data_IF_818805415769
#
_entry.id   IF_818805415769
#
_cell.length_a   1.000
_cell.length_b   1.000
_cell.length_c   1.000
_cell.angle_alpha   90.00
_cell.angle_beta   90.00
_cell.angle_gamma   90.00
#
_symmetry.space_group_name_H-M   'P 1'
#
loop_
_entity.id
_entity.type
_entity.pdbx_description
1 polymer ?
#
# COMPACT_ATOMS: atom_id res chain seq x y z
N UNK A 1 6.77 -15.00 13.64
CA UNK A 1 5.65 -16.37 13.62
C UNK A 1 4.56 -16.05 12.88
N UNK A 2 4.48 -16.58 11.60
CA UNK A 2 3.48 -16.04 10.85
C UNK A 2 2.17 -17.38 11.10
N UNK A 3 1.29 -16.64 11.41
CA UNK A 3 -0.38 -17.62 11.36
C UNK A 3 -0.94 -17.60 9.72
N UNK A 4 -1.61 -18.67 9.75
CA UNK A 4 -2.57 -18.68 8.33
C UNK A 4 -4.29 -18.56 8.98
N UNK A 5 -4.42 -17.37 9.09
CA UNK A 5 -6.06 -17.09 9.78
C UNK A 5 -6.61 -18.06 8.57
N UNK A 6 -6.87 -17.47 7.15
CA UNK A 6 -7.69 -18.17 6.45
C UNK A 6 -7.29 -18.61 5.13
N UNK A 7 -7.65 -19.15 4.32
CA UNK A 7 -7.19 -19.29 2.39
C UNK A 7 -8.26 -19.22 1.72
N UNK A 8 -8.52 -18.56 0.77
CA UNK A 8 -9.67 -18.45 -0.24
C UNK A 8 -8.93 -19.05 -1.61
N UNK A 9 -9.19 -20.44 -2.42
CA UNK A 9 -9.09 -20.94 -3.27
C UNK A 9 -9.51 -20.18 -5.06
N UNK A 10 -9.56 -19.81 -5.41
CA UNK A 10 -10.09 -19.36 -6.72
C UNK A 10 -9.42 -19.47 -8.14
N UNK A 11 -10.49 -19.57 -8.90
CA UNK A 11 -9.99 -19.91 -10.35
C UNK A 11 -8.88 -18.80 -10.91
N UNK A 12 -7.35 -19.19 -11.61
CA UNK A 12 -6.76 -18.27 -11.82
C UNK A 12 -6.79 -17.28 -12.68
N UNK A 13 -8.00 -17.18 -13.31
CA UNK A 13 -8.31 -16.30 -14.70
C UNK A 13 -9.34 -15.44 -13.76
N UNK A 14 -9.13 -14.92 -12.06
CA UNK A 14 -9.79 -13.85 -11.62
C UNK A 14 -9.16 -12.91 -10.69
N UNK A 15 -9.47 -12.04 -10.91
CA UNK A 15 -8.73 -11.04 -10.23
C UNK A 15 -8.48 -10.82 -8.41
N UNK A 16 -7.08 -10.62 -8.19
CA UNK A 16 -7.19 -10.53 -6.38
C UNK A 16 -8.15 -9.95 -5.96
N UNK A 17 -8.66 -8.84 -6.31
CA UNK A 17 -9.69 -8.43 -5.49
C UNK A 17 -11.11 -8.71 -5.70
N UNK A 18 -11.30 -9.26 -6.62
CA UNK A 18 -12.85 -9.76 -6.73
C UNK A 18 -13.08 -10.88 -5.58
N UNK A 19 -14.32 -10.27 -4.55
CA UNK A 19 -14.58 -10.65 -3.50
C UNK A 19 -13.85 -10.59 -1.99
N UNK A 20 -12.90 -9.70 -2.47
CA UNK A 20 -12.14 -9.32 -1.29
C UNK A 20 -12.57 -8.92 -0.30
N UNK A 21 -13.75 -7.53 -0.83
CA UNK A 21 -14.99 -7.06 0.40
C UNK A 21 -15.04 -8.11 1.46
N UNK A 22 -16.01 -9.40 0.87
CA UNK A 22 -16.48 -10.10 1.57
C UNK A 22 -15.54 -10.70 2.58
N UNK A 23 -14.65 -11.37 1.79
CA UNK A 23 -13.76 -12.25 2.43
C UNK A 23 -13.09 -11.35 3.89
N UNK A 24 -12.65 -10.05 3.59
CA UNK A 24 -11.78 -9.26 4.44
C UNK A 24 -13.19 -9.13 5.71
N UNK A 25 -13.90 -8.81 5.18
CA UNK A 25 -15.32 -7.97 6.43
C UNK A 25 -15.23 -9.40 7.35
N UNK A 26 -15.82 -11.18 6.81
CA UNK A 26 -15.81 -11.88 7.67
C UNK A 26 -14.06 -12.46 8.54
N UNK A 27 -13.34 -11.82 8.54
CA UNK A 27 -12.17 -12.11 8.42
C UNK A 27 -11.80 -11.43 9.91
N UNK A 28 -12.36 -10.17 9.99
CA UNK A 28 -12.22 -9.14 10.65
C UNK A 28 -13.77 -9.42 11.95
N UNK A 29 -14.41 -9.65 11.41
CA UNK A 29 -15.95 -10.40 12.06
C UNK A 29 -15.62 -11.57 13.05
N UNK A 30 -15.13 -12.55 12.52
CA UNK A 30 -14.02 -13.83 13.34
C UNK A 30 -13.19 -13.32 14.23
N UNK A 31 -12.18 -12.43 13.62
CA UNK A 31 -11.16 -11.75 14.65
C UNK A 31 -11.69 -11.26 15.77
N UNK A 32 -12.59 -10.26 15.61
CA UNK A 32 -13.41 -9.06 16.92
C UNK A 32 -13.83 -10.38 17.85
N UNK A 33 -14.74 -11.38 16.90
CA UNK A 33 -15.67 -11.84 17.79
C UNK A 33 -14.62 -12.91 18.85
N UNK A 34 -13.53 -13.43 18.19
CA UNK A 34 -12.61 -14.03 19.44
C UNK A 34 -11.62 -13.41 20.45
N UNK A 35 -11.48 -12.40 19.83
CA UNK A 35 -10.50 -11.45 20.29
C UNK A 35 -11.24 -10.09 21.35
N UNK A 36 -12.13 -9.78 20.85
CA UNK A 36 -12.92 -9.07 21.44
C UNK A 36 -13.07 -7.25 20.15
N UNK A 37 -13.79 -6.53 20.51
CA UNK A 37 -13.64 -5.72 19.83
C UNK A 37 -12.69 -4.27 19.99
N UNK A 38 -11.99 -4.69 20.94
CA UNK A 38 -11.02 -3.79 21.27
C UNK A 38 -9.50 -3.93 20.39
N UNK A 39 -9.42 -4.99 20.09
CA UNK A 39 -8.25 -5.81 19.25
C UNK A 39 -8.23 -4.75 17.99
N UNK A 40 -7.03 -4.13 18.35
CA UNK A 40 -6.39 -3.55 17.33
C UNK A 40 -6.29 -4.56 16.02
N UNK A 41 -7.10 -4.23 14.69
CA UNK A 41 -6.38 -4.57 13.39
C UNK A 41 -5.69 -3.51 12.24
N UNK A 42 -4.38 -4.21 12.09
CA UNK A 42 -3.96 -3.70 11.04
C UNK A 42 -3.62 -4.57 10.11
N UNK A 43 -4.16 -3.92 8.75
CA UNK A 43 -3.45 -4.77 7.59
C UNK A 43 -2.72 -4.22 6.57
N UNK A 44 -1.62 -5.07 5.74
CA UNK A 44 -0.87 -4.85 4.89
C UNK A 44 -1.15 -5.43 3.78
N UNK A 45 -1.49 -4.80 2.71
CA UNK A 45 -1.74 -5.15 1.46
C UNK A 45 -0.97 -5.00 0.15
N UNK A 46 -0.86 -5.31 -0.95
CA UNK A 46 -0.72 -4.95 -1.78
C UNK A 46 -1.16 -3.86 -2.98
N UNK A 47 -1.22 -3.70 -4.16
CA UNK A 47 -1.40 -2.87 -5.02
C UNK A 47 -3.24 -3.43 -5.27
N UNK A 48 -3.03 -4.41 -5.58
CA UNK A 48 -4.32 -5.26 -6.29
C UNK A 48 -5.54 -4.67 -5.35
N UNK A 49 -4.98 -4.43 -3.92
CA UNK A 49 -6.24 -4.34 -3.28
C UNK A 49 -6.61 -2.94 -2.73
N UNK A 50 -5.66 -2.08 -3.79
CA UNK A 50 -6.03 -0.43 -3.48
C UNK A 50 -7.49 -0.13 -4.33
N UNK A 51 -8.40 -0.04 -3.57
CA UNK A 51 -10.00 -0.29 -4.22
C UNK A 51 -10.82 0.66 -2.90
N UNK A 52 -12.27 1.31 -3.70
CA UNK A 52 -12.68 2.20 -2.57
C UNK A 52 -13.55 1.22 -2.39
N UNK A 53 -14.27 -0.19 -2.24
CA UNK A 53 -14.94 -0.88 -1.30
C UNK A 53 -13.91 -1.55 -0.10
N UNK A 54 -12.50 -1.79 -0.32
CA UNK A 54 -11.52 -2.09 0.42
C UNK A 54 -11.39 -1.06 1.93
N UNK A 55 -10.83 0.44 1.11
CA UNK A 55 -10.72 1.24 2.08
C UNK A 55 -11.87 1.64 2.77
N UNK A 56 -13.33 1.97 2.79
CA UNK A 56 -14.12 1.74 2.90
C UNK A 56 -14.56 0.91 4.08
N UNK A 57 -14.51 -0.50 3.83
CA UNK A 57 -14.76 -1.53 4.62
C UNK A 57 -13.62 -1.17 6.01
N UNK A 58 -12.56 -0.90 5.69
CA UNK A 58 -11.82 -1.18 6.96
C UNK A 58 -11.95 0.22 7.48
N UNK A 59 -12.19 1.67 7.17
CA UNK A 59 -12.72 2.58 7.98
C UNK A 59 -13.39 2.24 8.43
N UNK A 60 -15.08 2.05 7.80
CA UNK A 60 -16.05 1.31 8.71
C UNK A 60 -15.92 0.74 9.71
N UNK A 61 -14.93 -0.28 9.81
CA UNK A 61 -14.42 -1.24 11.11
C UNK A 61 -13.53 -1.02 11.97
N UNK A 62 -12.95 0.14 11.78
CA UNK A 62 -12.19 0.62 12.74
C UNK A 62 -10.84 0.08 12.12
N UNK A 63 -10.12 -0.35 11.14
CA UNK A 63 -9.19 -1.22 11.08
C UNK A 63 -7.98 -0.15 10.57
N UNK A 64 -7.07 -0.36 10.59
CA UNK A 64 -5.46 0.41 10.36
C UNK A 64 -5.27 -0.36 8.97
N UNK A 65 -4.44 0.35 7.84
CA UNK A 65 -4.06 -0.37 6.91
C UNK A 65 -2.84 0.61 6.66
N UNK A 66 -2.03 -0.39 5.37
CA UNK A 66 -0.91 0.24 4.49
C UNK A 66 -1.22 -0.39 3.25
N UNK A 67 -1.77 0.19 1.89
CA UNK A 67 -1.78 -0.30 1.06
C UNK A 67 -0.84 0.18 -0.09
N UNK A 68 -0.32 -0.66 -0.62
CA UNK A 68 0.62 0.09 -1.65
C UNK A 68 0.15 0.35 -3.04
N UNK A 69 -0.19 1.57 -3.49
CA UNK A 69 -0.73 2.20 -4.40
C UNK A 69 -0.19 1.69 -5.61
N UNK A 70 -0.77 1.39 -6.93
CA UNK A 70 0.15 1.25 -8.24
C UNK A 70 -0.04 2.81 -8.99
N UNK A 71 1.16 3.40 -9.65
CA UNK A 71 1.01 4.28 -10.53
C UNK A 71 0.69 4.29 -11.19
N UNK A 72 -1.14 4.11 -11.36
CA UNK A 72 -1.99 3.93 -12.22
C UNK A 72 -1.87 5.13 -12.96
N UNK A 73 -2.18 5.32 -14.66
CA UNK A 73 -2.48 6.60 -15.08
C UNK A 73 -3.28 7.79 -15.04
N UNK A 74 -4.67 7.26 -14.36
CA UNK A 74 -5.60 7.86 -13.38
C UNK A 74 -5.62 8.33 -12.56
N UNK A 75 -4.05 7.91 -11.62
CA UNK A 75 -3.32 8.86 -10.45
C UNK A 75 -2.59 9.62 -10.37
N UNK A 76 -2.68 11.07 -10.03
CA UNK A 76 -1.76 11.67 -10.49
C UNK A 76 -0.47 11.84 -10.06
N UNK A 77 0.04 10.83 -9.48
CA UNK A 77 1.60 10.31 -8.47
C UNK A 77 2.25 10.59 -9.41
N UNK A 78 2.94 10.56 -10.64
CA UNK A 78 3.73 10.78 -11.47
C UNK A 78 4.14 12.06 -10.92
N UNK A 79 3.04 13.12 -10.96
CA UNK A 79 2.78 14.67 -11.18
C UNK A 79 3.36 15.25 -9.79
N UNK A 80 3.06 14.48 -9.09
CA UNK A 80 3.06 14.93 -7.47
C UNK A 80 4.63 14.41 -7.19
N UNK A 81 5.10 13.63 -7.74
CA UNK A 81 6.63 13.02 -7.17
C UNK A 81 7.35 13.73 -8.39
N UNK A 82 6.98 14.26 -9.21
CA UNK A 82 7.92 15.32 -9.95
C UNK A 82 8.25 16.42 -9.71
N UNK A 83 6.73 16.89 -8.90
CA UNK A 83 6.59 17.94 -8.45
C UNK A 83 7.19 18.62 -6.74
N UNK A 84 7.45 17.27 -6.13
CA UNK A 84 7.82 17.26 -4.83
C UNK A 84 9.35 17.90 -5.03
N UNK A 85 9.88 18.95 -3.90
CA UNK A 85 10.75 19.47 -3.65
C UNK A 85 11.66 19.06 -2.38
N UNK A 86 10.87 18.87 -1.35
CA UNK A 86 11.45 17.71 -0.21
C UNK A 86 11.15 16.96 -0.33
N UNK A 87 12.34 15.62 -0.32
CA UNK A 87 12.17 14.37 0.08
C UNK A 87 13.02 13.99 1.71
N UNK A 88 12.54 13.39 2.27
CA UNK A 88 13.16 13.31 3.84
C UNK A 88 13.47 11.80 4.27
N UNK A 89 14.61 11.86 4.42
CA UNK A 89 15.48 10.76 4.88
C UNK A 89 14.82 9.16 5.26
N UNK A 90 14.81 8.20 4.94
CA UNK A 90 13.56 7.12 5.29
C UNK A 90 14.65 5.93 5.99
N UNK A 91 15.39 5.24 4.78
CA UNK A 91 16.02 4.69 4.55
C UNK A 91 17.50 4.36 4.40
N UNK A 92 18.59 4.10 4.75
CA UNK A 92 19.73 3.88 3.59
C UNK A 92 18.96 3.81 2.54
N UNK A 93 19.54 4.84 1.45
CA UNK A 93 19.41 4.98 -0.16
C UNK A 93 18.12 4.97 0.00
N UNK A 94 16.96 5.54 0.88
CA UNK A 94 15.93 5.30 0.37
C UNK A 94 14.93 6.54 1.07
N UNK A 95 14.16 7.99 0.24
CA UNK A 95 13.59 8.94 1.13
C UNK A 95 12.32 8.64 0.54
N UNK A 96 11.15 9.48 1.67
CA UNK A 96 9.91 9.55 1.12
C UNK A 96 9.26 11.16 1.77
N UNK A 97 8.06 11.13 0.73
CA UNK A 97 7.20 12.54 0.98
C UNK A 97 6.07 12.04 1.21
N UNK A 98 5.30 12.93 2.33
CA UNK A 98 4.00 12.72 2.88
C UNK A 98 3.32 13.82 1.81
N UNK A 99 2.35 12.96 1.36
CA UNK A 99 0.92 14.08 0.45
C UNK A 99 -0.29 13.49 0.65
N UNK A 100 -1.31 14.19 0.59
CA UNK A 100 -2.60 13.81 0.32
C UNK A 100 -3.26 13.48 -0.92
N UNK A 101 -3.86 12.38 -1.17
CA UNK A 101 -4.48 11.72 -2.63
C UNK A 101 -5.86 12.43 -2.44
N UNK A 102 -6.48 13.03 -3.04
CA UNK A 102 -7.91 13.18 -3.60
C UNK A 102 -8.08 12.41 -4.75
N UNK A 103 -9.29 11.28 -4.66
CA UNK A 103 -9.45 10.67 -5.74
C UNK A 103 -11.07 11.07 -6.26
N UNK A 104 -11.45 12.17 -7.15
CA UNK A 104 -12.66 12.61 -7.58
C UNK A 104 -13.78 11.02 -7.86
N UNK A 105 -12.97 9.91 -9.03
CA UNK A 105 -14.04 9.12 -9.41
C UNK A 105 -14.59 8.20 -7.74
N UNK A 106 -14.02 8.31 -6.74
CA UNK A 106 -13.88 7.60 -5.49
C UNK A 106 -14.56 8.88 -4.46
N UNK A 107 -15.36 9.87 -5.09
CA UNK A 107 -16.57 10.55 -4.71
C UNK A 107 -15.81 11.69 -3.24
N UNK A 108 -14.46 12.18 -4.18
CA UNK A 108 -13.16 12.73 -3.27
C UNK A 108 -13.36 12.46 -2.58
N UNK A 109 -12.89 11.25 -1.93
CA UNK A 109 -11.87 10.60 -1.06
C UNK A 109 -10.57 10.90 -0.92
N UNK A 110 -10.35 11.42 0.14
CA UNK A 110 -8.94 11.92 0.94
C UNK A 110 -8.36 10.88 1.65
N UNK A 111 -7.24 10.30 0.68
CA UNK A 111 -6.05 9.56 1.18
C UNK A 111 -4.63 10.38 1.91
N UNK A 112 -4.65 9.47 3.02
CA UNK A 112 -3.08 10.06 3.25
C UNK A 112 -2.05 9.10 2.21
N UNK A 113 -1.35 9.37 1.61
CA UNK A 113 -0.32 8.59 0.88
C UNK A 113 0.61 9.41 1.17
N UNK A 114 1.55 8.31 1.03
CA UNK A 114 3.36 8.32 1.17
C UNK A 114 3.95 7.82 0.04
N UNK A 115 4.43 8.73 -0.81
CA UNK A 115 5.78 8.68 -1.56
C UNK A 115 6.75 8.36 -1.23
N UNK A 116 7.58 7.55 -2.03
CA UNK A 116 9.03 6.54 -1.37
C UNK A 116 9.96 6.68 -2.94
N UNK A 117 11.04 6.97 -2.68
CA UNK A 117 11.75 6.41 -3.59
C UNK A 117 13.34 6.04 -3.40
N UNK A 118 13.53 5.28 -4.03
CA UNK A 118 14.67 4.44 -4.17
C UNK A 118 16.03 4.80 -4.84
N UNK A 119 17.19 5.18 -4.47
CA UNK A 119 18.40 5.27 -5.36
C UNK A 119 18.56 3.74 -5.90
N UNK A 120 18.49 3.26 -7.39
CA UNK A 120 18.99 2.42 -8.11
C UNK A 120 20.52 2.76 -8.84
N UNK A 121 21.47 1.82 -8.82
CA UNK A 121 22.48 1.84 -10.00
C UNK A 121 22.21 0.69 -10.47
N UNK A 122 22.36 1.15 -12.20
CA UNK A 122 21.72 0.76 -12.69
C UNK A 122 22.92 -0.01 -13.56
N UNK A 123 24.15 -0.33 -13.35
CA UNK A 123 25.73 -0.95 -13.73
C UNK A 123 25.42 -2.44 -13.86
N UNK A 124 24.24 -2.99 -13.08
CA UNK A 124 23.75 -4.07 -12.91
C UNK A 124 22.85 -4.80 -13.08
N UNK A 125 21.67 -4.36 -14.00
CA UNK A 125 20.52 -4.82 -14.50
C UNK A 125 20.71 -5.39 -15.98
N UNK A 126 20.80 -6.58 -16.20
CA UNK A 126 20.55 -7.52 -17.40
C UNK A 126 19.54 -7.36 -17.49
N UNK A 127 18.68 -7.25 -17.15
CA UNK A 127 16.98 -7.91 -16.92
C UNK A 127 16.10 -6.75 -16.81
N UNK A 128 16.08 -5.28 -17.35
CA UNK A 128 15.08 -4.56 -17.07
C UNK A 128 13.92 -4.70 -17.36
N UNK A 129 13.28 -5.13 -16.01
CA UNK A 129 12.27 -5.70 -16.18
C UNK A 129 10.90 -4.08 -15.98
N UNK A 130 10.46 -3.44 -17.02
CA UNK A 130 9.75 -2.60 -16.97
C UNK A 130 8.06 -3.39 -15.87
N UNK A 131 8.48 -2.62 -14.60
CA UNK A 131 7.81 -2.60 -13.91
C UNK A 131 6.47 -1.28 -13.88
N UNK A 132 5.28 -1.77 -14.54
CA UNK A 132 4.34 -0.79 -14.42
C UNK A 132 3.61 -0.44 -13.32
N UNK A 133 4.01 -0.82 -12.52
CA UNK A 133 3.66 -0.53 -10.89
C UNK A 133 4.73 0.64 -10.07
N UNK A 134 5.99 0.35 -10.51
CA UNK A 134 7.22 1.01 -10.16
C UNK A 134 7.73 1.59 -11.06
N UNK A 135 7.65 3.31 -11.28
CA UNK A 135 8.38 3.65 -12.12
C UNK A 135 9.51 4.14 -11.87
N UNK A 136 10.22 3.47 -12.94
CA UNK A 136 11.78 4.16 -12.70
C UNK A 136 12.14 5.55 -13.35
N UNK A 137 12.66 6.39 -13.01
CA UNK A 137 13.02 7.92 -13.98
C UNK A 137 14.86 7.58 -14.37
N UNK A 138 15.32 6.24 -14.09
CA UNK A 138 16.71 6.51 -13.80
C UNK A 138 17.77 6.36 -13.06
N UNK A 139 16.97 6.92 -12.14
CA UNK A 139 17.85 7.22 -10.65
C UNK A 139 17.01 6.63 -9.73
N UNK A 140 15.87 6.64 -9.69
CA UNK A 140 15.10 6.19 -8.75
C UNK A 140 13.73 5.30 -8.90
N UNK A 141 13.68 4.39 -8.42
CA UNK A 141 12.23 3.44 -8.42
C UNK A 141 11.53 3.81 -6.98
N UNK A 142 10.50 4.59 -7.87
CA UNK A 142 8.80 4.73 -6.88
C UNK A 142 8.04 4.17 -6.40
N UNK A 143 8.02 4.19 -4.99
CA UNK A 143 6.65 3.69 -4.59
C UNK A 143 5.84 4.68 -3.86
N UNK A 144 4.30 3.77 -3.87
CA UNK A 144 3.34 4.77 -3.02
C UNK A 144 2.91 3.68 -1.83
N UNK A 145 2.41 4.23 -0.68
CA UNK A 145 1.32 3.75 -0.02
C UNK A 145 0.61 4.44 0.59
N UNK A 146 -0.67 3.94 0.36
CA UNK A 146 -1.73 4.80 1.09
C UNK A 146 -2.11 4.09 2.72
N UNK A 147 -2.44 4.83 3.69
CA UNK A 147 -2.17 4.59 5.35
C UNK A 147 -3.14 5.41 5.68
N UNK A 148 -3.90 5.22 6.77
CA UNK A 148 -4.78 5.84 8.36
C UNK A 148 -3.69 5.83 9.24
N UNK A 149 -2.94 4.68 9.44
CA UNK A 149 -2.21 4.40 10.78
C UNK A 149 -0.89 5.66 10.68
N UNK A 150 -0.97 5.89 12.17
CA UNK A 150 -0.43 7.62 12.92
C UNK A 150 1.32 7.38 12.99
N UNK A 151 1.76 6.18 11.67
CA UNK A 151 2.88 6.17 11.99
C UNK A 151 3.72 7.48 10.88
N UNK A 152 5.23 7.85 11.34
CA UNK A 152 6.03 8.38 10.71
C UNK A 152 6.94 8.07 9.13
N UNK A 153 6.97 8.13 8.32
CA UNK A 153 7.88 8.10 7.29
C UNK A 153 8.73 6.70 7.71
N UNK A 154 9.42 6.37 8.13
CA UNK A 154 10.57 5.51 8.74
C UNK A 154 9.74 4.13 9.20
N UNK A 155 9.05 4.30 10.20
CA UNK A 155 8.15 2.86 10.25
C UNK A 155 7.00 3.04 9.57
N UNK A 156 6.35 4.24 9.01
CA UNK A 156 5.57 3.22 7.70
C UNK A 156 5.80 2.67 6.76
N UNK A 157 7.56 2.60 6.14
CA UNK A 157 8.45 1.72 5.37
C UNK A 157 8.69 0.37 6.08
N UNK A 158 8.99 0.19 6.92
CA UNK A 158 9.26 -0.69 7.66
C UNK A 158 8.55 -1.55 8.01
N UNK A 159 7.03 -0.81 8.23
CA UNK A 159 5.66 -1.68 8.55
C UNK A 159 5.71 -2.36 7.05
N UNK A 160 5.72 -1.25 5.76
CA UNK A 160 4.84 -1.84 4.54
C UNK A 160 6.33 -2.70 4.07
N UNK A 161 7.84 -2.81 4.28
CA UNK A 161 8.77 -3.49 3.81
C UNK A 161 8.48 -4.60 4.28
N UNK A 162 8.64 -5.02 5.22
CA UNK A 162 8.67 -6.13 6.34
C UNK A 162 8.03 -7.23 5.97
N UNK A 163 8.00 -7.92 4.58
CA UNK A 163 7.79 -8.75 4.38
C UNK A 163 8.81 -9.93 3.78
N UNK A 164 10.52 -9.50 4.23
CA UNK A 164 11.15 -9.67 3.51
C UNK A 164 12.44 -10.04 5.03
N UNK A 165 11.83 -9.53 5.86
CA UNK A 165 13.17 -10.28 7.49
C UNK A 165 12.52 -10.84 8.32
N UNK A 166 12.33 -12.62 7.59
CA UNK A 166 12.25 -13.65 8.12
C UNK A 166 13.22 -14.94 7.41
#
# INVERSE_FOLDING_TARGET
TGHILRLKNRPGNVHDSKQAVPFLRDIIDDLRTRFGRRVALEFRMDAAFFQRGILRLLAARDCGYAIKVGYWSWLPLKAIAAACRRWHPVAPGVTGHETELVIPQWNNLRLRVVLYRKHVNHETRRNFQLDLFTPDDGHYEYSAVATNLPLGLSALWAFACGRGAQ
#
